data_IF_432820795270
#
_entry.id   IF_432820795270
#
_cell.length_a   1.000
_cell.length_b   1.000
_cell.length_c   1.000
_cell.angle_alpha   90.00
_cell.angle_beta   90.00
_cell.angle_gamma   90.00
#
_symmetry.space_group_name_H-M   'P 1'
#
loop_
_entity.id
_entity.type
_entity.pdbx_description
1 polymer ?
#
# COMPACT_ATOMS: atom_id res chain seq x y z
N UNK A 1 -8.86 54.99 72.37
CA UNK A 1 -9.92 54.79 70.92
C UNK A 1 -10.01 53.40 71.01
N UNK A 2 -11.10 53.19 69.99
CA UNK A 2 -11.67 51.93 69.07
C UNK A 2 -12.07 50.39 69.91
N UNK A 3 -13.13 50.38 70.20
CA UNK A 3 -13.84 49.21 71.01
C UNK A 3 -14.01 48.51 69.02
N UNK A 4 -14.25 46.71 69.36
CA UNK A 4 -15.12 45.93 68.69
C UNK A 4 -14.06 44.20 69.72
N UNK A 5 -15.43 43.67 70.51
CA UNK A 5 -16.68 42.61 69.76
C UNK A 5 -16.63 41.62 68.47
N UNK A 6 -16.52 40.62 69.29
CA UNK A 6 -16.88 39.28 67.72
C UNK A 6 -16.64 38.34 68.54
N UNK A 7 -17.47 37.39 69.70
CA UNK A 7 -18.17 36.53 69.07
C UNK A 7 -18.35 35.24 68.11
N UNK A 8 -18.50 34.02 69.19
CA UNK A 8 -18.29 32.53 69.50
C UNK A 8 -18.81 32.10 68.10
N UNK A 9 -18.76 31.19 66.73
CA UNK A 9 -19.53 30.45 66.12
C UNK A 9 -18.75 28.99 66.14
N UNK A 10 -19.69 27.59 66.92
CA UNK A 10 -19.15 26.09 67.17
C UNK A 10 -19.20 25.44 65.33
N UNK A 11 -18.39 24.88 64.91
CA UNK A 11 -18.32 24.01 63.40
C UNK A 11 -19.48 22.85 63.99
N UNK A 12 -20.11 22.76 63.12
CA UNK A 12 -20.82 21.22 62.96
C UNK A 12 -20.72 20.87 61.77
N UNK A 13 -19.98 19.73 61.36
CA UNK A 13 -19.80 19.12 60.20
C UNK A 13 -20.79 18.50 59.84
N UNK A 14 -21.26 18.51 58.54
CA UNK A 14 -22.44 17.52 57.91
C UNK A 14 -21.43 16.96 56.46
N UNK A 15 -20.98 15.95 56.81
CA UNK A 15 -20.58 14.83 55.96
C UNK A 15 -21.90 14.34 54.74
N UNK A 16 -22.06 15.34 53.71
CA UNK A 16 -22.70 14.75 52.84
C UNK A 16 -22.52 13.66 51.77
N UNK A 17 -21.94 12.45 51.68
CA UNK A 17 -21.79 11.58 51.03
C UNK A 17 -22.48 11.47 49.44
N UNK A 18 -21.87 12.49 48.71
CA UNK A 18 -22.42 12.35 46.74
C UNK A 18 -21.74 11.79 46.39
N UNK A 19 -21.85 10.48 46.30
CA UNK A 19 -21.81 9.24 45.35
C UNK A 19 -22.56 9.90 43.87
N UNK A 20 -21.92 10.22 42.88
CA UNK A 20 -22.03 10.79 41.64
C UNK A 20 -23.41 9.62 41.19
N UNK A 21 -24.64 10.13 40.50
CA UNK A 21 -25.32 9.48 40.10
C UNK A 21 -25.13 8.48 38.87
N UNK A 22 -24.43 8.50 38.40
CA UNK A 22 -23.60 7.83 37.23
C UNK A 22 -23.08 6.68 37.34
N UNK A 23 -22.20 6.06 38.17
CA UNK A 23 -21.46 5.13 39.13
C UNK A 23 -22.58 3.87 38.75
N UNK A 24 -24.08 4.33 39.24
CA UNK A 24 -25.09 3.26 39.32
C UNK A 24 -25.41 2.68 38.14
N UNK A 25 -24.88 2.97 37.49
CA UNK A 25 -25.89 2.43 35.68
C UNK A 25 -24.77 1.18 35.96
N UNK A 26 -23.96 1.26 35.14
CA UNK A 26 -22.39 0.58 35.20
C UNK A 26 -22.70 -0.77 35.65
N UNK A 27 -23.01 -0.46 36.64
CA UNK A 27 -23.17 -1.95 38.28
C UNK A 27 -24.35 -2.72 37.81
N UNK A 28 -25.50 -1.90 37.22
CA UNK A 28 -26.91 -2.47 37.69
C UNK A 28 -27.85 -2.47 36.01
N UNK A 29 -26.71 -2.40 35.58
CA UNK A 29 -27.37 -2.60 33.42
C UNK A 29 -27.28 -4.20 33.63
N UNK A 30 -28.06 -5.02 32.91
CA UNK A 30 -28.42 -6.06 32.53
C UNK A 30 -29.10 -6.42 31.79
N UNK A 31 -28.28 -7.52 30.34
CA UNK A 31 -28.97 -8.11 29.80
C UNK A 31 -29.92 -9.21 30.40
N UNK A 32 -30.65 -9.24 29.29
CA UNK A 32 -31.52 -10.51 29.70
C UNK A 32 -31.73 -11.54 28.47
N UNK A 33 -31.76 -13.14 29.17
CA UNK A 33 -31.75 -13.94 27.90
C UNK A 33 -32.62 -13.58 26.42
N UNK A 34 -33.61 -12.65 26.40
CA UNK A 34 -34.08 -12.10 25.47
C UNK A 34 -33.19 -11.40 24.21
N UNK A 35 -32.19 -10.59 24.85
CA UNK A 35 -31.09 -10.16 23.77
C UNK A 35 -30.12 -10.91 23.49
N UNK A 36 -29.80 -10.62 22.35
CA UNK A 36 -28.37 -11.07 21.53
C UNK A 36 -27.47 -9.94 21.99
N UNK A 37 -26.23 -10.40 22.23
CA UNK A 37 -25.11 -9.36 22.10
C UNK A 37 -23.96 -10.14 21.01
N UNK A 38 -23.16 -8.92 20.73
CA UNK A 38 -22.36 -9.80 19.53
C UNK A 38 -21.50 -8.64 19.29
N UNK A 39 -19.83 -8.69 19.21
CA UNK A 39 -19.04 -7.81 19.05
C UNK A 39 -18.93 -8.27 16.87
N UNK A 40 -19.28 -7.56 16.07
CA UNK A 40 -18.57 -7.38 14.73
C UNK A 40 -16.77 -7.24 14.52
N UNK A 41 -16.84 -8.21 13.93
CA UNK A 41 -15.51 -8.58 13.28
C UNK A 41 -15.40 -7.09 12.07
N UNK A 42 -14.48 -6.46 12.09
CA UNK A 42 -14.05 -5.50 10.66
C UNK A 42 -13.74 -6.12 9.84
N UNK A 43 -13.83 -5.10 8.44
CA UNK A 43 -13.22 -5.64 7.66
C UNK A 43 -11.93 -5.93 7.20
N UNK A 44 -10.64 -7.14 7.18
CA UNK A 44 -9.57 -7.01 7.58
C UNK A 44 -9.10 -7.32 8.53
N UNK A 45 -7.78 -8.46 9.13
CA UNK A 45 -6.96 -8.72 9.92
C UNK A 45 -5.84 -7.81 10.44
N UNK A 46 -5.99 -6.60 9.92
CA UNK A 46 -4.64 -6.09 10.01
C UNK A 46 -4.98 -4.67 9.89
N UNK A 47 -4.12 -4.04 11.23
CA UNK A 47 -4.23 -2.34 11.44
C UNK A 47 -2.57 -2.07 11.42
N UNK A 48 -2.73 -0.44 11.39
CA UNK A 48 -1.20 0.03 11.72
C UNK A 48 -0.98 0.37 12.94
N UNK A 49 0.43 0.10 13.38
CA UNK A 49 0.58 0.71 14.80
C UNK A 49 -0.04 2.56 14.85
N UNK A 50 -0.58 3.02 15.54
CA UNK A 50 -1.15 4.41 15.48
C UNK A 50 -2.65 4.49 14.93
N UNK A 51 -2.94 3.51 14.39
CA UNK A 51 -4.34 3.18 13.92
C UNK A 51 -5.74 3.54 15.01
N UNK A 52 -6.94 4.03 14.71
CA UNK A 52 -7.57 4.12 15.93
C UNK A 52 -9.04 3.42 15.41
N UNK A 53 -9.66 2.75 16.40
CA UNK A 53 -10.32 1.68 16.50
C UNK A 53 -11.51 1.97 17.18
N UNK A 54 -12.96 2.53 16.50
CA UNK A 54 -13.80 2.67 17.44
C UNK A 54 -14.55 1.44 17.93
N UNK A 55 -14.42 1.13 18.69
CA UNK A 55 -15.06 -0.11 19.07
C UNK A 55 -16.78 -0.05 19.13
N UNK A 56 -17.31 0.92 19.44
CA UNK A 56 -18.63 1.14 19.35
C UNK A 56 -19.19 0.98 18.31
N UNK A 57 -18.78 1.46 17.44
CA UNK A 57 -19.70 0.68 15.43
C UNK A 57 -19.52 -0.91 15.53
N UNK A 58 -18.74 -1.55 16.33
CA UNK A 58 -18.63 -2.78 16.01
C UNK A 58 -19.76 -3.54 17.40
N UNK A 59 -20.39 -2.70 18.04
CA UNK A 59 -20.93 -3.82 18.78
C UNK A 59 -22.34 -3.78 18.41
N UNK A 60 -22.67 -4.83 18.38
CA UNK A 60 -24.49 -4.89 18.08
C UNK A 60 -25.19 -5.42 19.33
N UNK A 61 -26.16 -5.06 19.83
CA UNK A 61 -27.07 -5.55 20.72
C UNK A 61 -28.66 -5.62 19.94
N UNK A 62 -29.02 -7.01 19.88
CA UNK A 62 -30.56 -6.86 19.61
C UNK A 62 -31.39 -7.81 19.95
N UNK A 63 -32.80 -7.51 20.03
CA UNK A 63 -33.95 -7.90 20.79
C UNK A 63 -34.40 -9.21 20.17
N UNK A 64 -35.25 -9.69 20.61
CA UNK A 64 -35.79 -11.50 19.78
C UNK A 64 -36.03 -10.84 18.21
N UNK A 65 -36.74 -9.72 17.74
CA UNK A 65 -37.02 -9.61 16.72
C UNK A 65 -35.47 -8.70 15.34
N UNK A 66 -34.64 -9.45 16.06
CA UNK A 66 -33.55 -8.69 15.55
C UNK A 66 -33.56 -7.26 15.65
N UNK A 67 -34.16 -6.36 16.43
CA UNK A 67 -34.26 -4.79 16.00
C UNK A 67 -33.21 -4.59 17.00
N UNK A 68 -32.22 -3.53 16.61
CA UNK A 68 -31.07 -3.01 17.31
C UNK A 68 -31.67 -2.30 18.65
N UNK A 69 -30.86 -2.70 20.17
CA UNK A 69 -31.15 -2.05 21.35
C UNK A 69 -30.63 -0.94 21.97
N UNK A 70 -31.11 0.31 22.29
CA UNK A 70 -30.20 0.94 22.84
C UNK A 70 -29.38 0.70 23.98
N UNK A 71 -28.24 0.37 24.17
CA UNK A 71 -27.29 0.21 25.71
C UNK A 71 -27.00 1.51 26.31
N UNK A 72 -26.84 2.82 27.33
CA UNK A 72 -26.22 3.34 28.39
C UNK A 72 -25.14 3.07 27.86
N UNK A 73 -23.79 4.38 27.34
CA UNK A 73 -22.63 4.40 26.94
C UNK A 73 -21.51 3.60 28.13
N UNK A 74 -22.26 3.61 29.86
CA UNK A 74 -21.17 3.70 30.84
C UNK A 74 -21.94 1.89 31.31
N UNK A 75 -22.84 1.28 30.34
CA UNK A 75 -22.82 0.08 30.43
C UNK A 75 -22.41 -0.78 30.06
N UNK A 76 -21.11 -0.32 28.91
CA UNK A 76 -20.68 -0.88 28.26
C UNK A 76 -19.13 -1.30 28.71
N UNK A 77 -18.70 -2.27 29.15
CA UNK A 77 -16.98 -2.18 29.56
C UNK A 77 -16.52 -3.10 28.16
N UNK A 78 -15.17 -2.48 27.86
CA UNK A 78 -14.89 -2.66 26.43
C UNK A 78 -13.29 -3.58 27.16
N UNK A 79 -13.16 -4.57 26.32
CA UNK A 79 -11.66 -5.24 27.20
C UNK A 79 -10.56 -5.56 25.45
N UNK A 80 -9.62 -5.51 26.09
CA UNK A 80 -8.29 -5.31 25.00
C UNK A 80 -7.55 -6.67 25.58
N UNK A 81 -6.96 -7.70 25.15
CA UNK A 81 -6.32 -8.63 25.38
C UNK A 81 -7.05 -9.10 27.15
N UNK A 82 -8.27 -9.40 27.20
CA UNK A 82 -8.95 -10.00 28.55
C UNK A 82 -9.19 -8.84 29.62
N UNK A 83 -8.35 -7.33 29.40
CA UNK A 83 -8.03 -6.80 30.45
C UNK A 83 -9.26 -5.58 29.94
N UNK A 84 -9.81 -4.96 30.90
CA UNK A 84 -10.60 -3.65 30.66
C UNK A 84 -9.91 -2.43 30.15
N UNK A 85 -10.27 -1.56 29.44
CA UNK A 85 -9.97 -0.15 28.45
C UNK A 85 -10.98 0.52 28.73
N UNK A 86 -10.48 2.01 29.18
CA UNK A 86 -11.15 3.46 29.99
C UNK A 86 -12.11 3.98 28.81
N UNK A 87 -12.19 3.65 27.75
CA UNK A 87 -13.26 3.88 26.16
C UNK A 87 -13.13 2.79 25.13
N UNK A 88 -14.12 3.43 24.50
CA UNK A 88 -14.29 2.49 23.01
C UNK A 88 -13.05 3.11 22.62
N UNK A 89 -12.60 3.85 22.47
CA UNK A 89 -11.17 4.15 21.25
C UNK A 89 -10.20 3.35 21.87
N UNK A 90 -9.69 2.37 20.50
CA UNK A 90 -8.03 1.40 21.19
C UNK A 90 -7.64 2.30 19.79
N UNK A 91 -6.07 2.17 20.26
CA UNK A 91 -5.15 3.30 19.86
C UNK A 91 -3.93 1.63 19.87
N UNK A 92 -3.79 1.15 18.52
CA UNK A 92 -2.47 0.27 18.11
C UNK A 92 -0.94 0.75 18.68
N UNK A 93 -0.80 0.94 19.76
CA UNK A 93 0.64 1.84 20.62
C UNK A 93 1.94 0.54 19.92
N UNK A 94 1.90 -0.94 20.12
CA UNK A 94 2.38 -1.81 19.79
C UNK A 94 2.73 -2.50 18.84
N UNK A 95 3.30 -3.34 17.47
CA UNK A 95 3.36 -4.24 17.43
C UNK A 95 2.55 -5.67 17.58
N UNK A 96 1.94 -6.73 17.50
CA UNK A 96 1.65 -7.71 17.76
C UNK A 96 -0.22 -7.59 17.87
N UNK A 97 -0.42 -8.81 18.78
CA UNK A 97 -2.02 -9.53 17.93
C UNK A 97 -2.77 -8.88 19.49
N UNK A 98 -3.71 -8.12 19.08
CA UNK A 98 -4.74 -7.61 20.33
C UNK A 98 -6.26 -8.33 20.00
N UNK A 99 -6.98 -8.85 21.26
CA UNK A 99 -8.17 -9.32 21.48
C UNK A 99 -8.81 -8.81 21.64
N UNK A 100 -10.09 -8.98 20.83
CA UNK A 100 -11.10 -7.38 21.47
C UNK A 100 -12.24 -8.57 21.63
N UNK A 101 -13.11 -8.22 23.12
CA UNK A 101 -14.25 -7.83 23.70
C UNK A 101 -15.05 -7.17 23.90
N UNK A 102 -16.29 -7.22 24.29
CA UNK A 102 -17.48 -6.33 25.13
C UNK A 102 -18.14 -6.58 26.05
N UNK A 103 -18.20 -6.59 27.21
CA UNK A 103 -18.85 -6.80 28.61
C UNK A 103 -20.00 -5.48 28.64
N UNK A 104 -21.17 -6.51 28.73
CA UNK A 104 -22.50 -5.84 29.35
C UNK A 104 -23.35 -6.57 30.40
N UNK A 105 -23.24 -6.00 31.56
CA UNK A 105 -23.28 -6.90 32.83
C UNK A 105 -22.73 -7.98 33.10
N UNK A 106 -23.37 -9.54 32.71
CA UNK A 106 -22.77 -10.44 33.15
C UNK A 106 -22.60 -11.26 31.73
N UNK A 107 -22.61 -10.18 30.90
CA UNK A 107 -22.64 -10.77 28.94
C UNK A 107 -21.33 -10.35 29.00
N UNK A 108 -20.64 -11.41 28.27
CA UNK A 108 -19.65 -10.89 27.35
C UNK A 108 -19.91 -11.60 25.56
N UNK A 109 -19.22 -10.94 24.56
CA UNK A 109 -19.76 -10.99 23.55
C UNK A 109 -18.35 -11.94 22.85
N UNK A 110 -18.93 -12.58 21.59
CA UNK A 110 -17.54 -13.11 21.07
C UNK A 110 -16.20 -11.84 20.93
N UNK A 111 -15.14 -12.68 20.87
CA UNK A 111 -13.96 -12.19 20.32
C UNK A 111 -13.51 -12.00 18.71
N UNK A 112 -12.99 -10.80 18.58
CA UNK A 112 -12.05 -11.41 17.09
C UNK A 112 -10.79 -10.76 17.39
N UNK A 113 -9.68 -10.79 16.90
CA UNK A 113 -8.51 -9.96 16.94
C UNK A 113 -8.19 -9.79 15.43
N UNK A 114 -7.02 -8.52 15.73
CA UNK A 114 -6.51 -7.64 14.65
C UNK A 114 -4.87 -8.56 15.28
N UNK A 115 -4.21 -8.14 14.12
CA UNK A 115 -2.65 -7.33 13.79
C UNK A 115 -2.12 -6.09 13.60
N UNK A 116 -1.98 -5.75 14.93
CA UNK A 116 -1.05 -4.21 14.75
C UNK A 116 0.27 -4.47 13.78
N UNK A 117 1.02 -3.97 12.84
CA UNK A 117 2.29 -4.04 12.01
C UNK A 117 3.02 -3.14 12.08
N UNK A 118 4.21 -3.16 12.10
CA UNK A 118 5.27 -1.93 11.75
C UNK A 118 5.49 -1.16 10.80
N UNK A 119 3.88 -1.35 10.12
CA UNK A 119 4.20 -0.12 8.82
C UNK A 119 3.35 0.83 8.89
N UNK A 120 3.66 2.45 8.35
CA UNK A 120 2.62 3.58 8.03
C UNK A 120 2.42 3.07 6.50
N UNK A 121 0.85 3.92 6.66
CA UNK A 121 0.70 4.69 5.03
C UNK A 121 1.07 4.87 4.28
N UNK A 122 2.27 5.33 3.61
CA UNK A 122 2.77 5.77 2.64
C UNK A 122 1.59 6.55 1.67
N UNK A 123 2.25 7.37 1.19
CA UNK A 123 1.57 8.52 -0.27
C UNK A 123 2.03 8.93 -0.84
N UNK A 124 2.10 8.67 -2.23
CA UNK A 124 3.32 8.87 -3.09
C UNK A 124 2.63 9.88 -4.39
N UNK A 125 3.35 10.81 -4.57
CA UNK A 125 2.77 11.98 -5.51
C UNK A 125 3.24 11.23 -6.80
N UNK A 126 2.45 11.14 -7.98
CA UNK A 126 3.17 10.52 -8.99
C UNK A 126 2.72 11.88 -10.53
N UNK A 127 3.51 12.13 -10.80
CA UNK A 127 3.53 13.15 -12.20
C UNK A 127 3.81 12.09 -13.16
N UNK A 128 3.10 12.30 -14.49
CA UNK A 128 3.09 11.69 -15.58
C UNK A 128 3.89 12.54 -16.83
N UNK A 129 4.97 12.36 -17.02
CA UNK A 129 5.57 13.29 -18.51
C UNK A 129 5.20 12.72 -19.51
N UNK A 130 4.22 12.97 -20.91
CA UNK A 130 3.85 12.89 -21.70
C UNK A 130 4.56 13.08 -22.39
N UNK A 131 5.07 12.51 -23.71
CA UNK A 131 6.17 12.83 -24.48
C UNK A 131 5.24 12.97 -26.08
N UNK A 132 5.41 14.03 -26.45
CA UNK A 132 4.79 14.11 -28.07
C UNK A 132 2.96 14.04 -27.96
N UNK A 133 2.52 13.89 -26.44
CA UNK A 133 1.10 13.85 -26.32
C UNK A 133 0.61 14.49 -24.91
N UNK A 134 -0.55 14.24 -24.67
CA UNK A 134 -0.75 14.85 -23.45
C UNK A 134 -2.32 13.80 -22.89
N UNK A 135 -2.87 13.52 -21.51
CA UNK A 135 -3.53 12.95 -20.75
C UNK A 135 -4.73 14.31 -20.36
N UNK A 136 -5.38 13.67 -20.54
CA UNK A 136 -6.98 14.17 -19.75
C UNK A 136 -7.19 13.79 -17.89
N UNK A 137 -7.70 14.35 -17.04
CA UNK A 137 -7.47 14.44 -15.61
C UNK A 137 -8.18 13.00 -15.45
N UNK A 138 -9.02 12.81 -16.48
CA UNK A 138 -9.76 11.42 -16.23
C UNK A 138 -8.83 10.53 -16.35
N UNK A 139 -8.44 10.20 -17.22
CA UNK A 139 -7.04 9.57 -17.54
C UNK A 139 -6.18 9.19 -16.35
N UNK A 140 -5.65 10.18 -15.90
CA UNK A 140 -4.38 10.57 -14.91
C UNK A 140 -5.23 9.91 -13.55
N UNK A 141 -6.48 10.36 -13.50
CA UNK A 141 -7.34 9.69 -11.77
C UNK A 141 -7.66 8.29 -12.00
N UNK A 142 -7.51 8.46 -13.05
CA UNK A 142 -8.22 6.53 -13.41
C UNK A 142 -7.29 6.04 -13.41
N UNK A 143 -6.22 5.99 -13.65
CA UNK A 143 -4.34 5.34 -13.78
C UNK A 143 -3.58 5.43 -12.07
N UNK A 144 -3.80 6.44 -11.13
CA UNK A 144 -3.59 6.48 -10.12
C UNK A 144 -4.12 5.81 -9.39
N UNK A 145 -5.76 6.31 -9.26
CA UNK A 145 -6.85 5.17 -8.57
C UNK A 145 -6.35 3.48 -8.66
N UNK A 146 -6.37 3.39 -9.89
CA UNK A 146 -6.46 2.03 -10.41
C UNK A 146 -4.73 1.52 -9.82
N UNK A 147 -3.62 2.07 -9.93
CA UNK A 147 -1.83 2.36 -8.61
C UNK A 147 -2.29 1.85 -7.39
N UNK A 148 -3.27 2.79 -6.83
CA UNK A 148 -3.97 2.55 -5.19
C UNK A 148 -5.01 1.55 -5.29
N UNK A 149 -5.69 1.22 -5.66
CA UNK A 149 -6.31 0.13 -5.44
C UNK A 149 -5.58 -1.24 -5.76
N UNK A 150 -4.56 -1.38 -6.95
CA UNK A 150 -4.00 -2.55 -6.55
C UNK A 150 -2.45 -2.83 -5.57
N UNK A 151 -2.27 -1.37 -4.65
CA UNK A 151 -1.10 -2.09 -3.70
C UNK A 151 -1.99 -1.73 -2.41
N UNK A 152 -3.50 -1.10 -2.49
CA UNK A 152 -4.42 -1.45 -1.16
C UNK A 152 -5.51 -2.62 -1.07
N UNK A 153 -5.06 -3.46 -1.88
CA UNK A 153 -5.55 -4.97 -2.01
C UNK A 153 -7.09 -4.66 -2.86
N UNK A 154 -7.70 -3.86 -3.39
CA UNK A 154 -8.95 -3.43 -3.55
C UNK A 154 -9.09 -3.53 -5.13
N UNK A 155 -8.13 -3.85 -5.66
CA UNK A 155 -8.10 -3.86 -7.52
C UNK A 155 -8.54 -5.69 -7.76
N UNK A 156 -9.20 -5.43 -8.84
CA UNK A 156 -10.08 -6.78 -8.71
C UNK A 156 -11.02 -6.59 -10.09
N UNK A 157 -10.13 -6.18 -11.48
CA UNK A 157 -10.93 -5.55 -12.87
C UNK A 157 -11.46 -6.71 -13.50
N UNK A 158 -11.29 -8.55 -12.88
CA UNK A 158 -11.74 -9.23 -13.44
C UNK A 158 -13.10 -10.07 -12.70
N UNK A 159 -13.16 -9.32 -11.50
CA UNK A 159 -14.13 -10.23 -10.68
C UNK A 159 -13.57 -10.95 -10.07
N UNK A 160 -12.18 -11.60 -9.96
CA UNK A 160 -11.69 -13.11 -9.79
C UNK A 160 -11.93 -13.37 -7.88
N UNK A 161 -11.23 -14.52 -7.78
CA UNK A 161 -10.69 -14.81 -6.57
C UNK A 161 -9.54 -14.00 -6.32
N UNK A 162 -8.69 -13.60 -5.42
CA UNK A 162 -8.10 -13.09 -4.95
C UNK A 162 -6.58 -14.24 -4.27
N UNK A 163 -5.63 -14.11 -3.99
CA UNK A 163 -4.72 -14.93 -3.86
C UNK A 163 -4.95 -15.14 -2.35
N UNK A 164 -4.83 -16.06 -1.59
CA UNK A 164 -5.26 -16.02 0.00
C UNK A 164 -4.12 -15.73 0.95
N UNK A 165 -2.90 -14.78 0.09
CA UNK A 165 -2.05 -14.21 1.04
C UNK A 165 -2.18 -12.89 0.64
N UNK A 166 -3.06 -12.75 -0.46
CA UNK A 166 -3.58 -11.13 -0.60
C UNK A 166 -3.73 -10.16 0.45
N UNK A 167 -2.77 -9.40 0.41
CA UNK A 167 -2.89 -7.83 1.53
C UNK A 167 -2.65 -6.70 0.99
N UNK A 168 -2.78 -5.87 2.11
CA UNK A 168 -3.02 -4.14 1.91
C UNK A 168 -1.21 -4.17 2.40
N UNK A 169 -0.90 -3.43 1.25
CA UNK A 169 0.74 -2.57 0.87
C UNK A 169 1.19 -1.47 1.95
N UNK A 170 -0.60 -0.92 2.25
CA UNK A 170 -0.27 0.59 3.03
C UNK A 170 0.44 1.79 2.04
N UNK A 171 0.49 1.69 0.55
CA UNK A 171 0.69 2.57 0.08
C UNK A 171 -0.76 3.13 -1.24
N UNK A 172 -0.40 4.51 -1.07
CA UNK A 172 -1.39 5.16 -2.01
C UNK A 172 -0.73 6.12 -2.51
N UNK A 173 -1.28 6.00 -4.08
CA UNK A 173 -0.47 7.17 -4.95
C UNK A 173 -1.75 8.29 -5.25
N UNK A 174 -1.12 9.32 -5.39
CA UNK A 174 -2.01 10.71 -5.72
C UNK A 174 -1.49 11.51 -7.22
N UNK A 175 -2.21 12.35 -8.11
CA UNK A 175 -1.88 13.29 -8.76
C UNK A 175 -1.16 14.03 -8.41
N UNK A 176 0.46 14.57 -8.57
CA UNK A 176 0.77 15.64 -7.86
C UNK A 176 0.16 17.08 -8.19
N UNK A 177 0.18 18.01 -7.65
CA UNK A 177 -0.52 18.63 -7.25
C UNK A 177 -0.04 20.01 -7.71
N UNK A 178 1.36 20.08 -7.39
CA UNK A 178 2.36 21.04 -7.46
C UNK A 178 3.44 20.39 -8.53
N UNK A 179 4.30 21.33 -9.57
CA UNK A 179 5.25 21.02 -10.56
C UNK A 179 6.67 21.17 -9.08
N UNK A 180 8.16 21.03 -9.49
CA UNK A 180 9.67 20.70 -8.27
C UNK A 180 8.88 22.26 -8.05
N UNK A 181 9.09 23.49 -8.50
CA UNK A 181 9.60 24.23 -7.83
C UNK A 181 8.33 25.21 -7.17
N UNK A 182 7.19 24.24 -7.03
CA UNK A 182 5.92 24.21 -5.73
C UNK A 182 4.77 25.18 -6.09
N UNK A 183 4.92 25.34 -7.51
CA UNK A 183 3.38 26.11 -8.16
C UNK A 183 2.54 25.23 -8.89
N UNK A 184 1.23 25.11 -8.57
CA UNK A 184 -0.09 24.36 -8.82
C UNK A 184 0.36 24.17 -10.44
N UNK A 185 0.00 22.74 -10.60
CA UNK A 185 -0.20 22.15 -12.00
C UNK A 185 -1.50 22.54 -13.01
N UNK A 186 -1.50 22.96 -14.11
CA UNK A 186 -3.08 23.00 -14.63
C UNK A 186 -4.09 21.60 -14.98
N UNK A 187 -3.16 20.94 -14.87
CA UNK A 187 -3.93 19.37 -14.90
C UNK A 187 -2.96 18.24 -13.90
N UNK A 188 -3.51 17.89 -12.29
CA UNK A 188 -2.89 17.25 -11.74
C UNK A 188 -2.41 16.29 -11.72
N UNK A 189 -0.83 15.96 -11.38
CA UNK A 189 0.12 15.23 -12.47
C UNK A 189 0.66 14.68 -13.62
N UNK A 190 0.30 15.89 -14.87
CA UNK A 190 0.62 16.39 -15.67
C UNK A 190 1.49 17.10 -16.10
N UNK A 191 2.68 16.37 -17.11
CA UNK A 191 3.86 17.19 -17.27
C UNK A 191 4.33 16.85 -19.02
N UNK A 192 3.35 18.03 -19.65
CA UNK A 192 3.76 17.34 -21.24
C UNK A 192 4.83 18.27 -21.60
N UNK A 193 5.77 17.46 -21.94
CA UNK A 193 7.01 17.40 -22.73
C UNK A 193 7.16 17.20 -23.76
N UNK A 194 8.09 17.84 -24.83
CA UNK A 194 8.21 17.69 -26.44
C UNK A 194 9.38 17.20 -26.45
N UNK A 195 9.56 16.38 -27.73
CA UNK A 195 10.61 15.44 -28.37
C UNK A 195 10.92 15.51 -29.67
N UNK A 196 11.71 15.41 -30.50
CA UNK A 196 11.73 15.15 -31.82
C UNK A 196 11.40 14.11 -32.12
N UNK A 197 11.96 13.15 -31.72
CA UNK A 197 11.24 11.43 -31.84
C UNK A 197 10.13 11.07 -32.13
N UNK A 198 9.48 10.26 -32.36
CA UNK A 198 7.81 10.11 -32.86
C UNK A 198 7.73 8.40 -32.19
N UNK A 199 8.80 7.96 -32.24
CA UNK A 199 8.65 6.32 -31.66
C UNK A 199 9.46 6.20 -30.79
N UNK A 200 10.49 5.37 -29.66
CA UNK A 200 11.59 5.36 -28.99
C UNK A 200 12.19 3.72 -28.93
N UNK A 201 13.25 3.65 -29.06
CA UNK A 201 13.46 2.33 -27.90
C UNK A 201 13.77 2.74 -27.01
N UNK A 202 13.59 1.52 -26.00
CA UNK A 202 13.51 1.47 -24.59
C UNK A 202 15.30 2.29 -23.89
N UNK A 203 16.28 2.06 -24.66
CA UNK A 203 17.15 2.79 -24.38
C UNK A 203 17.12 4.45 -24.72
N UNK A 204 16.63 4.83 -26.17
CA UNK A 204 15.95 6.30 -26.55
C UNK A 204 15.36 6.58 -25.56
N UNK A 205 14.35 5.72 -24.90
CA UNK A 205 13.49 6.53 -23.94
C UNK A 205 14.04 6.51 -22.18
N UNK A 206 14.73 5.84 -21.92
CA UNK A 206 15.47 5.98 -20.82
C UNK A 206 16.70 7.22 -21.08
N UNK A 207 17.24 7.38 -22.07
CA UNK A 207 17.87 8.42 -22.71
C UNK A 207 17.36 9.92 -22.09
N UNK A 208 16.22 10.01 -22.78
CA UNK A 208 15.17 10.96 -22.68
C UNK A 208 14.53 11.72 -21.02
N UNK A 209 14.57 10.45 -20.38
CA UNK A 209 13.93 10.54 -19.84
C UNK A 209 14.14 11.59 -18.34
N UNK A 210 15.53 11.65 -18.88
CA UNK A 210 16.80 12.54 -17.70
C UNK A 210 16.62 14.32 -18.48
N UNK A 211 16.03 14.00 -19.48
CA UNK A 211 15.55 16.00 -19.34
C UNK A 211 14.08 16.06 -19.03
N UNK A 212 13.57 15.23 -18.00
CA UNK A 212 12.39 15.76 -17.82
C UNK A 212 12.45 15.15 -16.10
N UNK A 213 13.38 14.46 -15.92
CA UNK A 213 13.43 13.96 -14.21
C UNK A 213 12.93 14.70 -13.48
N UNK A 214 12.14 14.56 -12.59
CA UNK A 214 11.65 15.68 -11.60
C UNK A 214 12.24 15.06 -10.39
N UNK A 215 12.76 15.48 -8.84
CA UNK A 215 13.27 15.32 -8.35
C UNK A 215 12.73 13.49 -7.49
N UNK A 216 13.06 12.24 -7.62
CA UNK A 216 12.76 11.41 -7.24
C UNK A 216 12.41 11.01 -5.77
N UNK A 217 12.97 12.27 -5.18
CA UNK A 217 12.95 11.85 -3.48
C UNK A 217 11.01 12.48 -2.97
N UNK A 218 10.92 13.02 -4.00
CA UNK A 218 9.29 14.09 -4.25
C UNK A 218 8.75 13.70 -4.86
N UNK A 219 8.69 13.09 -6.07
CA UNK A 219 7.10 12.41 -7.06
C UNK A 219 8.11 10.83 -8.09
N UNK A 220 6.92 10.16 -7.63
CA UNK A 220 7.07 9.11 -8.65
C UNK A 220 7.12 9.59 -10.41
N UNK A 221 8.01 9.40 -11.02
CA UNK A 221 8.02 10.06 -12.44
C UNK A 221 7.65 8.85 -13.15
N UNK A 222 6.86 8.99 -14.06
CA UNK A 222 6.12 8.31 -15.11
C UNK A 222 6.06 8.81 -16.35
N UNK A 223 6.77 8.22 -16.97
CA UNK A 223 7.49 8.54 -18.22
C UNK A 223 6.25 7.72 -19.50
N UNK A 224 5.59 8.41 -20.36
CA UNK A 224 4.40 8.11 -20.94
C UNK A 224 5.34 8.41 -22.62
N UNK A 225 5.69 7.43 -23.27
CA UNK A 225 6.73 6.93 -24.66
C UNK A 225 5.69 6.24 -25.68
N UNK A 226 6.35 6.76 -26.84
CA UNK A 226 5.61 5.54 -27.65
C UNK A 226 6.78 4.05 -28.10
N UNK A 227 6.79 3.82 -27.22
CA UNK A 227 7.88 2.59 -27.21
C UNK A 227 7.76 1.56 -28.40
N UNK A 228 8.98 1.04 -29.17
CA UNK A 228 8.86 -0.03 -29.84
C UNK A 228 8.01 -1.30 -29.81
N UNK A 229 7.04 -1.83 -29.90
CA UNK A 229 6.38 -3.31 -29.51
C UNK A 229 6.95 -4.18 -29.61
N UNK A 230 8.52 -4.01 -30.73
CA UNK A 230 9.28 -5.47 -30.38
C UNK A 230 10.05 -5.25 -29.30
N UNK A 231 10.15 -3.93 -28.61
CA UNK A 231 11.09 -4.19 -27.09
C UNK A 231 9.98 -3.87 -26.39
N UNK A 232 8.77 -3.35 -26.61
CA UNK A 232 7.97 -3.51 -25.08
C UNK A 232 6.75 -2.81 -25.33
N UNK A 233 5.53 -3.79 -25.26
CA UNK A 233 3.91 -3.83 -25.53
C UNK A 233 3.33 -2.92 -24.50
N UNK A 234 3.96 -3.08 -23.13
CA UNK A 234 3.14 -2.16 -22.09
C UNK A 234 4.15 -1.16 -21.61
N UNK A 235 4.99 -1.50 -20.69
CA UNK A 235 5.66 -0.54 -20.08
C UNK A 235 7.23 -1.33 -19.81
N UNK A 236 7.49 -0.90 -18.82
CA UNK A 236 9.39 -1.08 -17.73
C UNK A 236 9.08 -0.45 -16.82
N UNK A 237 10.43 -0.78 -15.77
CA UNK A 237 10.91 -0.11 -14.68
C UNK A 237 12.40 -0.54 -14.32
N UNK A 238 12.97 -0.11 -13.46
CA UNK A 238 14.10 -0.75 -12.52
C UNK A 238 13.81 -0.89 -11.14
N UNK A 239 14.17 -1.45 -10.66
CA UNK A 239 14.14 -1.91 -9.26
C UNK A 239 14.91 -0.77 -8.34
N UNK A 240 14.82 0.10 -7.21
CA UNK A 240 14.90 0.85 -6.73
C UNK A 240 16.02 0.46 -6.16
N UNK A 241 17.71 0.56 -6.07
CA UNK A 241 19.09 0.32 -5.09
C UNK A 241 18.27 0.59 -3.69
N UNK A 242 18.75 -0.30 -2.97
CA UNK A 242 18.56 -0.20 -1.17
C UNK A 242 20.21 0.53 -0.34
N UNK A 243 19.78 0.90 0.79
CA UNK A 243 21.44 1.32 1.35
C UNK A 243 21.86 -0.03 1.86
N UNK A 244 20.84 -0.97 2.51
CA UNK A 244 21.36 -2.13 3.07
C UNK A 244 20.85 -3.49 2.44
N UNK A 245 21.66 -4.31 2.55
CA UNK A 245 21.78 -5.89 1.88
C UNK A 245 20.34 -6.68 2.37
N UNK A 246 19.91 -7.29 1.26
CA UNK A 246 18.84 -8.04 1.01
C UNK A 246 19.15 -8.88 0.11
N UNK A 247 18.68 -10.15 -0.56
CA UNK A 247 18.24 -10.91 -1.39
C UNK A 247 17.67 -10.43 -2.51
N UNK A 248 18.21 -10.31 -3.91
CA UNK A 248 17.54 -9.65 -4.88
C UNK A 248 17.50 -8.06 -4.85
N UNK A 249 18.02 -7.38 -4.33
CA UNK A 249 18.10 -6.30 -4.63
C UNK A 249 19.56 -6.12 -4.52
N UNK A 250 19.47 -4.90 -5.58
CA UNK A 250 20.96 -4.08 -5.77
C UNK A 250 21.22 -2.99 -4.48
N UNK A 251 22.67 -3.26 -4.08
CA UNK A 251 23.14 -2.25 -3.05
C UNK A 251 23.60 -1.01 -3.86
N UNK A 252 23.13 0.02 -2.78
CA UNK A 252 24.29 1.52 -3.34
C UNK A 252 24.40 2.17 -1.94
N UNK A 253 25.67 2.64 -2.30
CA UNK A 253 26.11 3.49 -0.67
C UNK A 253 25.31 4.37 -1.03
N UNK A 254 25.18 4.57 1.19
CA UNK A 254 24.31 5.76 1.13
C UNK A 254 25.23 6.77 1.04
N UNK A 255 26.82 7.27 0.30
CA UNK A 255 27.04 8.26 0.51
C UNK A 255 26.73 8.78 -0.97
N UNK A 256 26.43 7.90 -2.26
CA UNK A 256 25.60 8.19 -3.97
C UNK A 256 24.21 9.16 -3.29
N UNK A 257 24.86 10.76 -3.52
CA UNK A 257 23.80 11.62 -3.75
C UNK A 257 22.59 11.66 -4.78
N UNK A 258 23.13 11.10 -6.21
CA UNK A 258 22.41 11.63 -7.21
C UNK A 258 22.19 9.89 -7.92
N UNK A 259 20.80 9.74 -8.68
CA UNK A 259 20.76 8.18 -8.57
C UNK A 259 21.88 8.18 -10.32
N UNK A 260 21.95 7.06 -10.39
CA UNK A 260 22.71 6.95 -11.60
C UNK A 260 21.49 5.83 -12.58
N UNK A 261 20.61 5.77 -12.46
CA UNK A 261 18.98 5.97 -13.58
C UNK A 261 18.68 6.72 -13.42
N UNK A 262 17.28 6.71 -14.54
CA UNK A 262 16.25 7.74 -13.95
C UNK A 262 14.89 6.52 -13.67
N UNK A 263 15.19 6.53 -12.07
CA UNK A 263 14.29 5.58 -11.73
C UNK A 263 12.89 6.06 -11.66
N UNK A 264 11.95 4.89 -12.24
CA UNK A 264 10.59 5.78 -12.26
C UNK A 264 9.98 4.48 -13.22
N UNK A 265 8.44 4.67 -13.65
CA UNK A 265 7.63 3.49 -14.98
C UNK A 265 7.81 4.18 -16.21
N UNK A 266 8.54 3.60 -17.14
CA UNK A 266 7.85 3.85 -18.59
C UNK A 266 7.03 3.18 -19.44
N UNK A 267 6.05 3.81 -19.18
CA UNK A 267 4.13 3.14 -19.75
C UNK A 267 4.40 3.29 -21.34
N UNK A 268 3.99 2.11 -21.95
CA UNK A 268 3.73 2.56 -23.04
C UNK A 268 2.72 2.88 -23.50
N UNK A 269 2.20 4.06 -24.42
CA UNK A 269 0.99 5.25 -24.87
C UNK A 269 0.36 3.68 -25.10
N UNK A 270 0.21 3.12 -25.63
CA UNK A 270 -0.84 2.12 -25.84
C UNK A 270 -1.65 1.39 -24.83
N UNK A 271 -1.33 1.41 -23.61
CA UNK A 271 -2.22 1.02 -22.31
C UNK A 271 -2.71 1.89 -21.41
N UNK A 272 -2.57 3.29 -22.01
CA UNK A 272 -3.28 4.22 -21.39
C UNK A 272 -4.67 4.30 -21.12
N UNK A 273 -5.24 3.82 -22.35
CA UNK A 273 -6.94 3.89 -22.82
C UNK A 273 -7.16 2.47 -21.83
N UNK A 274 -6.27 1.48 -21.25
CA UNK A 274 -7.24 0.16 -21.39
C UNK A 274 -7.88 0.36 -19.29
N UNK A 275 -8.58 0.74 -19.34
CA UNK A 275 -9.45 0.33 -17.60
C UNK A 275 -8.85 -0.93 -16.67
N UNK A 276 -8.86 -1.69 -17.81
CA UNK A 276 -8.65 -3.28 -17.16
C UNK A 276 -6.51 -3.23 -16.80
N UNK A 277 -6.17 -2.40 -17.19
CA UNK A 277 -4.71 -2.94 -17.41
C UNK A 277 -3.60 -2.82 -15.95
N UNK A 278 -3.44 -3.51 -15.51
CA UNK A 278 -2.81 -3.64 -14.42
C UNK A 278 -0.82 -3.23 -14.08
N UNK A 279 -0.73 -3.39 -15.78
CA UNK A 279 0.82 -2.76 -16.37
C UNK A 279 1.40 -1.19 -15.09
N UNK A 280 0.78 -0.51 -15.04
CA UNK A 280 1.20 0.57 -14.16
C UNK A 280 1.34 0.00 -12.60
N UNK A 281 0.33 -0.61 -12.07
CA UNK A 281 0.79 -1.29 -10.57
C UNK A 281 1.73 -2.52 -10.86
N UNK A 282 1.74 -3.39 -12.00
CA UNK A 282 3.45 -4.25 -11.86
C UNK A 282 4.34 -3.55 -12.00
N UNK A 283 4.27 -2.24 -13.14
CA UNK A 283 5.34 -1.68 -13.04
C UNK A 283 6.37 -0.54 -12.02
N UNK A 284 5.51 -0.29 -11.07
CA UNK A 284 5.84 0.10 -9.66
C UNK A 284 5.65 -0.70 -8.57
N UNK A 285 5.52 -1.94 -8.96
CA UNK A 285 5.93 -3.42 -8.24
C UNK A 285 7.52 -3.30 -8.53
N UNK A 286 8.08 -3.67 -9.34
CA UNK A 286 9.44 -3.43 -10.35
C UNK A 286 10.04 -2.02 -9.60
N UNK A 287 9.55 -1.01 -9.61
CA UNK A 287 10.48 0.04 -9.04
C UNK A 287 10.84 -0.02 -7.27
N UNK A 288 9.30 -1.16 -6.63
CA UNK A 288 8.96 -1.19 -5.19
C UNK A 288 10.40 -2.58 -4.45
N UNK A 289 11.05 -3.24 -5.55
CA UNK A 289 11.51 -4.34 -5.31
C UNK A 289 11.09 -5.26 -5.60
N UNK A 290 9.74 -5.57 -6.39
CA UNK A 290 9.51 -7.01 -6.51
C UNK A 290 9.78 -7.61 -8.18
N UNK A 291 10.26 -8.47 -7.97
CA UNK A 291 10.25 -9.46 -9.00
C UNK A 291 9.16 -9.97 -10.12
N UNK A 292 9.44 -10.30 -11.26
CA UNK A 292 8.44 -11.44 -12.20
C UNK A 292 7.84 -12.81 -11.19
N UNK A 293 7.15 -13.24 -11.05
CA UNK A 293 7.31 -14.49 -9.95
C UNK A 293 7.23 -15.59 -10.76
N UNK A 294 7.30 -15.90 -11.94
CA UNK A 294 7.95 -16.98 -12.76
C UNK A 294 9.20 -17.26 -12.76
N UNK A 295 9.50 -18.21 -13.70
CA UNK A 295 10.94 -18.51 -13.26
C UNK A 295 11.63 -17.66 -14.47
N UNK A 296 13.26 -17.34 -14.08
CA UNK A 296 13.56 -16.18 -16.01
C UNK A 296 13.19 -15.05 -15.49
N UNK A 297 14.21 -14.18 -15.20
CA UNK A 297 14.40 -12.86 -15.36
C UNK A 297 14.04 -12.16 -16.05
N UNK A 298 13.21 -12.19 -17.14
CA UNK A 298 12.85 -11.42 -18.16
C UNK A 298 13.34 -12.07 -19.55
N UNK A 299 14.17 -13.30 -20.30
CA UNK A 299 14.93 -13.44 -20.90
C UNK A 299 14.32 -15.14 -21.64
N UNK A 300 14.95 -16.22 -20.69
CA UNK A 300 14.76 -17.43 -21.18
C UNK A 300 15.02 -18.54 -20.16
N UNK A 301 13.77 -18.40 -19.24
CA UNK A 301 14.04 -19.46 -18.27
C UNK A 301 13.12 -20.38 -19.09
N UNK A 302 13.74 -22.34 -18.94
CA UNK A 302 13.26 -23.01 -19.37
C UNK A 302 13.52 -24.60 -18.95
N UNK A 303 13.19 -23.83 -17.46
CA UNK A 303 13.09 -25.04 -16.59
C UNK A 303 13.43 -24.74 -15.06
N UNK A 304 12.16 -24.52 -13.96
CA UNK A 304 11.92 -24.21 -12.61
C UNK A 304 13.64 -24.36 -11.84
N UNK A 305 13.96 -22.95 -11.60
CA UNK A 305 15.14 -23.16 -11.00
C UNK A 305 15.45 -23.82 -9.66
N UNK A 306 16.10 -24.06 -8.93
CA UNK A 306 16.56 -24.52 -7.86
C UNK A 306 16.19 -22.98 -6.57
N UNK A 307 16.30 -22.05 -7.34
CA UNK A 307 16.30 -21.00 -6.41
C UNK A 307 15.08 -19.93 -6.84
N UNK A 308 14.12 -19.59 -5.82
CA UNK A 308 13.24 -18.74 -6.13
C UNK A 308 13.56 -17.65 -6.92
N UNK A 309 12.55 -17.21 -8.07
CA UNK A 309 13.52 -16.08 -8.67
C UNK A 309 13.13 -14.57 -8.01
N UNK A 310 11.66 -14.84 -7.52
CA UNK A 310 11.03 -13.57 -7.08
C UNK A 310 11.44 -12.91 -5.46
N UNK A 311 12.09 -13.90 -5.08
CA UNK A 311 12.22 -14.01 -3.50
C UNK A 311 11.28 -13.64 -2.28
N UNK A 312 9.94 -14.75 -2.88
CA UNK A 312 8.77 -14.58 -1.88
C UNK A 312 8.41 -16.19 -2.12
N UNK A 313 8.59 -16.54 -1.04
CA UNK A 313 7.65 -18.01 -0.56
C UNK A 313 6.76 -18.41 -0.61
N UNK A 314 5.71 -16.92 -0.55
CA UNK A 314 4.54 -17.51 -0.74
C UNK A 314 3.96 -16.59 -2.47
N UNK A 315 4.44 -16.58 -3.07
CA UNK A 315 4.57 -16.88 -4.87
C UNK A 315 4.77 -17.53 -5.11
N UNK A 316 3.94 -18.91 -5.92
CA UNK A 316 4.42 -20.08 -6.95
C UNK A 316 5.13 -19.80 -8.30
N UNK A 317 6.25 -19.78 -8.25
CA UNK A 317 6.62 -20.22 -9.38
C UNK A 317 6.58 -20.74 -10.16
N UNK A 318 7.12 -20.90 -11.90
CA UNK A 318 6.57 -21.86 -13.14
C UNK A 318 7.36 -21.71 -13.96
N UNK A 319 7.93 -22.52 -15.17
CA UNK A 319 8.57 -22.83 -16.33
C UNK A 319 7.71 -21.82 -16.66
N UNK A 320 7.95 -20.70 -17.79
CA UNK A 320 7.47 -19.73 -18.36
C UNK A 320 7.56 -20.33 -19.41
N UNK A 321 8.41 -20.76 -19.71
CA UNK A 321 8.55 -21.19 -21.53
C UNK A 321 7.55 -22.15 -21.79
N UNK A 322 7.15 -22.92 -20.82
CA UNK A 322 6.55 -24.71 -20.77
C UNK A 322 5.31 -24.34 -20.76
N UNK A 323 4.53 -22.75 -19.81
CA UNK A 323 3.55 -22.40 -20.27
C UNK A 323 2.78 -22.14 -21.40
N UNK A 324 3.68 -20.86 -21.40
CA UNK A 324 3.71 -20.66 -23.13
C UNK A 324 3.17 -21.39 -24.23
N UNK A 325 4.07 -22.40 -24.38
CA UNK A 325 4.44 -23.34 -25.22
C UNK A 325 2.79 -23.94 -25.51
N UNK A 326 1.90 -24.05 -24.16
CA UNK A 326 0.82 -24.60 -24.09
C UNK A 326 -0.65 -23.68 -23.96
N UNK A 327 -0.60 -22.35 -23.90
CA UNK A 327 -1.49 -21.38 -23.44
C UNK A 327 -2.18 -21.49 -24.89
N UNK A 328 -3.56 -21.82 -24.57
CA UNK A 328 -4.65 -21.79 -25.41
C UNK A 328 -5.85 -20.56 -25.59
N UNK A 329 -6.06 -20.46 -24.19
CA UNK A 329 -7.35 -19.54 -23.27
C UNK A 329 -6.82 -18.58 -22.54
N UNK A 330 -7.31 -17.53 -22.27
CA UNK A 330 -7.66 -16.70 -20.89
C UNK A 330 -7.27 -17.86 -19.51
N UNK A 331 -7.19 -17.48 -18.63
CA UNK A 331 -7.32 -18.48 -17.29
C UNK A 331 -6.29 -19.60 -17.05
N UNK A 332 -5.86 -19.37 -18.35
CA UNK A 332 -4.81 -21.01 -18.22
C UNK A 332 -4.12 -21.31 -16.98
N UNK A 333 -4.35 -22.53 -16.45
CA UNK A 333 -3.67 -22.81 -15.15
C UNK A 333 -2.43 -23.15 -15.51
N UNK A 334 -1.58 -22.79 -14.03
CA UNK A 334 0.20 -23.00 -14.94
C UNK A 334 0.38 -24.49 -13.70
N UNK A 335 1.38 -24.52 -14.37
CA UNK A 335 1.71 -25.74 -12.94
C UNK A 335 3.04 -25.60 -12.35
N UNK A 336 3.29 -24.79 -11.55
CA UNK A 336 4.29 -24.31 -10.21
C UNK A 336 5.04 -25.62 -10.49
N UNK A 337 6.49 -25.17 -10.32
CA UNK A 337 8.03 -25.66 -10.13
C UNK A 337 7.45 -26.56 -8.58
N UNK A 338 6.89 -26.79 -8.25
CA UNK A 338 6.87 -27.91 -6.82
C UNK A 338 5.73 -28.95 -7.64
N UNK A 339 5.00 -28.60 -8.79
CA UNK A 339 3.89 -29.43 -9.47
C UNK A 339 2.33 -29.17 -9.12
N UNK A 340 2.61 -28.67 -8.25
CA UNK A 340 1.16 -27.20 -7.50
C UNK A 340 0.16 -26.72 -9.13
N UNK A 341 -0.78 -27.24 -9.47
CA UNK A 341 -2.14 -26.56 -10.23
C UNK A 341 -2.21 -25.07 -9.58
N UNK A 342 -2.55 -23.92 -10.22
CA UNK A 342 -3.23 -22.90 -10.34
C UNK A 342 -3.26 -22.07 -11.11
N UNK A 343 -4.29 -21.08 -10.68
CA UNK A 343 -4.74 -20.05 -12.13
C UNK A 343 -4.05 -18.82 -11.38
N UNK A 344 -3.00 -18.15 -11.91
CA UNK A 344 -2.48 -16.55 -11.76
C UNK A 344 -3.50 -15.53 -11.13
N UNK A 345 -2.81 -14.88 -9.64
CA UNK A 345 -3.95 -14.03 -9.18
C UNK A 345 -3.03 -12.90 -9.10
N UNK A 346 -1.38 -12.98 -9.31
CA UNK A 346 -0.57 -11.89 -9.10
C UNK A 346 -0.12 -10.80 -9.91
N UNK A 347 -0.21 -9.72 -9.39
CA UNK A 347 0.27 -8.73 -10.02
C UNK A 347 1.38 -8.35 -11.27
N UNK A 348 2.72 -9.36 -10.43
CA UNK A 348 3.73 -9.19 -10.52
C UNK A 348 3.90 -10.60 -11.87
N UNK A 349 2.70 -11.15 -12.32
CA UNK A 349 2.88 -12.45 -13.54
C UNK A 349 2.97 -11.49 -14.59
N UNK A 350 3.03 -12.50 -15.62
CA UNK A 350 2.79 -11.78 -17.37
C UNK A 350 1.53 -13.02 -17.57
N UNK A 351 0.86 -12.03 -18.71
CA UNK A 351 -0.31 -13.44 -19.31
C UNK A 351 -1.87 -13.94 -18.48
N UNK A 352 -2.57 -13.11 -18.87
CA UNK A 352 -4.48 -13.86 -18.70
C UNK A 352 -4.16 -14.61 -17.32
N UNK A 353 -3.91 -13.65 -16.18
CA UNK A 353 -4.40 -14.36 -15.00
C UNK A 353 -5.55 -13.30 -14.68
N UNK A 354 -5.85 -13.33 -13.16
CA UNK A 354 -6.64 -12.83 -12.46
C UNK A 354 -6.11 -11.04 -12.04
N UNK A 355 -4.47 -10.71 -12.31
CA UNK A 355 -3.75 -9.95 -11.92
C UNK A 355 -4.33 -8.90 -10.90
N UNK A 356 -4.42 -8.94 -9.74
CA UNK A 356 -5.65 -8.81 -8.54
C UNK A 356 -4.83 -8.36 -7.49
N UNK A 357 -3.75 -9.20 -7.21
CA UNK A 357 -3.07 -9.75 -5.89
C UNK A 357 -1.81 -8.81 -5.85
N UNK A 358 -1.01 -8.99 -4.57
CA UNK A 358 0.19 -8.53 -3.77
C UNK A 358 0.09 -9.88 -2.81
N UNK A 359 1.21 -10.57 -2.45
CA UNK A 359 1.06 -11.37 -1.35
C UNK A 359 1.70 -10.58 -0.56
N UNK A 360 1.80 -11.42 0.90
CA UNK A 360 2.58 -11.05 2.38
C UNK A 360 4.05 -10.91 2.09
N UNK A 361 4.83 -11.55 1.31
CA UNK A 361 6.38 -11.89 1.19
C UNK A 361 6.14 -10.45 -0.02
N UNK A 362 5.72 -10.26 -1.09
CA UNK A 362 5.93 -9.31 -1.61
C UNK A 362 5.57 -7.56 -1.12
N UNK A 363 4.41 -7.70 0.10
CA UNK A 363 4.39 -6.39 0.61
C UNK A 363 5.88 -6.35 1.83
N UNK A 364 6.46 -7.17 2.35
CA UNK A 364 7.74 -7.35 3.04
C UNK A 364 9.05 -6.55 2.27
N UNK A 365 8.90 -6.83 1.01
CA UNK A 365 10.19 -6.40 0.36
C UNK A 365 9.54 -4.77 -0.31
N UNK A 366 8.30 -4.54 -0.30
CA UNK A 366 7.81 -3.32 -0.89
C UNK A 366 7.96 -2.40 0.49
N UNK A 367 8.01 -2.93 1.41
CA UNK A 367 8.03 -2.10 2.74
C UNK A 367 9.44 -1.79 3.08
N UNK A 368 10.25 -2.77 2.66
CA UNK A 368 11.74 -2.68 2.75
C UNK A 368 12.06 -1.61 2.11
N UNK A 369 11.68 -1.74 0.78
CA UNK A 369 12.12 -0.98 -0.19
C UNK A 369 11.70 0.93 -0.20
N UNK A 370 10.40 1.09 0.90
CA UNK A 370 10.54 1.77 1.19
C UNK A 370 10.76 2.40 2.43
N UNK A 371 11.54 1.35 3.24
CA UNK A 371 12.77 2.07 4.35
C UNK A 371 14.01 2.05 4.45
N UNK A 372 14.69 1.22 2.68
CA UNK A 372 16.09 1.49 2.64
C UNK A 372 15.89 1.92 1.07
N UNK A 373 15.26 1.90 0.47
CA UNK A 373 15.59 2.50 -1.52
C UNK A 373 15.69 3.89 -1.13
N UNK A 374 16.71 3.83 -2.11
CA UNK A 374 16.86 5.45 -2.94
C UNK A 374 15.60 6.12 -3.77
N UNK A 375 16.05 7.05 -3.84
CA UNK A 375 15.08 8.10 -4.91
C UNK A 375 13.69 7.77 -5.26
N UNK A 376 12.93 7.53 -3.77
CA UNK A 376 11.66 7.48 -3.74
C UNK A 376 10.83 8.26 -3.02
N UNK A 377 9.65 8.76 -3.24
CA UNK A 377 8.70 9.89 -2.31
C UNK A 377 8.41 9.04 -0.93
N UNK A 378 9.62 8.03 0.23
CA UNK A 378 9.08 7.90 1.36
C UNK A 378 10.03 8.35 2.08
N UNK A 379 9.04 8.84 3.50
CA UNK A 379 9.28 9.14 4.78
C UNK A 379 10.45 8.31 5.56
N UNK A 380 10.70 7.03 4.73
CA UNK A 380 11.56 6.58 5.87
C UNK A 380 12.65 5.83 5.70
N UNK A 381 13.46 6.51 4.40
CA UNK A 381 14.56 6.91 3.84
C UNK A 381 16.00 6.68 4.77
N UNK A 382 15.83 6.75 5.85
CA UNK A 382 16.68 7.10 7.19
C UNK A 382 17.49 8.66 7.19
N UNK A 383 16.99 9.59 6.30
CA UNK A 383 17.76 10.76 6.42
C UNK A 383 16.23 11.85 6.40
N UNK A 384 15.76 12.61 7.78
CA UNK A 384 14.44 13.04 7.78
C UNK A 384 14.72 14.87 7.19
N UNK A 385 15.89 14.73 6.36
CA UNK A 385 15.78 15.42 5.75
C UNK A 385 15.66 15.33 4.43
N UNK A 386 15.26 14.21 3.88
CA UNK A 386 15.66 13.39 2.39
C UNK A 386 14.69 14.09 1.57
N UNK A 387 13.37 14.19 1.76
CA UNK A 387 12.30 15.36 1.28
C UNK A 387 12.07 16.77 1.82
N UNK A 388 13.26 17.13 2.62
CA UNK A 388 13.21 18.66 2.50
C UNK A 388 14.55 18.80 1.68
N UNK A 389 15.66 18.56 1.26
CA UNK A 389 17.26 18.58 1.03
C UNK A 389 16.91 18.11 -0.53
N UNK A 390 15.90 17.50 -1.10
CA UNK A 390 15.12 17.38 -2.76
C UNK A 390 15.16 18.64 -3.30
N UNK A 391 16.26 18.84 -3.81
CA UNK A 391 16.35 20.02 -4.72
C UNK A 391 15.43 19.91 -5.73
N UNK A 392 14.59 21.54 -5.81
CA UNK A 392 13.41 21.74 -6.33
C UNK A 392 13.68 21.78 -8.49
N UNK A 393 14.52 21.60 -8.69
CA UNK A 393 14.66 21.36 -9.90
C UNK A 393 15.26 20.13 -10.59
N UNK A 394 15.22 19.50 -11.80
CA UNK A 394 15.63 18.44 -12.47
C UNK A 394 16.92 17.68 -12.30
N UNK A 395 16.61 16.30 -12.01
CA UNK A 395 17.57 15.61 -11.82
C UNK A 395 19.12 15.66 -12.66
N UNK A 396 19.65 15.69 -13.06
CA UNK A 396 20.46 15.88 -14.06
C UNK A 396 21.51 14.64 -14.28
N UNK A 397 21.33 13.97 -15.56
CA UNK A 397 21.84 12.93 -15.91
C UNK A 397 23.45 13.12 -15.25
N UNK A 398 23.84 12.06 -14.82
CA UNK A 398 25.64 12.01 -13.82
C UNK A 398 26.66 12.15 -14.90
N UNK A 399 27.73 12.47 -14.65
CA UNK A 399 28.84 12.28 -15.91
C UNK A 399 29.33 10.67 -15.55
N UNK A 400 29.09 9.90 -14.61
CA UNK A 400 29.16 8.73 -14.52
C UNK A 400 27.92 7.36 -15.15
N UNK A 401 27.21 8.49 -16.00
CA UNK A 401 26.02 7.62 -16.25
C UNK A 401 26.31 6.55 -17.36
N UNK A 402 26.00 5.38 -16.92
CA UNK A 402 26.25 3.76 -17.96
C UNK A 402 24.77 3.47 -18.35
N UNK A 403 24.24 3.16 -19.38
CA UNK A 403 22.76 2.80 -19.66
C UNK A 403 22.79 1.35 -19.29
N UNK A 404 21.65 0.85 -18.95
CA UNK A 404 21.62 -0.01 -18.47
C UNK A 404 20.24 -1.37 -18.95
N UNK A 405 20.04 -2.11 -19.69
CA UNK A 405 19.22 -2.27 -20.40
C UNK A 405 18.05 -2.84 -19.37
N UNK A 406 16.89 -2.31 -19.28
CA UNK A 406 16.25 -2.54 -18.19
C UNK A 406 15.59 -4.35 -18.69
N UNK A 407 15.20 -4.88 -17.75
CA UNK A 407 14.42 -6.16 -17.54
C UNK A 407 12.95 -6.11 -18.33
N UNK A 408 12.83 -5.99 -19.81
CA UNK A 408 11.54 -5.94 -20.49
C UNK A 408 11.20 -7.64 -21.32
N UNK A 409 10.17 -8.46 -20.62
CA UNK A 409 10.00 -9.76 -21.40
C UNK A 409 9.55 -9.12 -22.91
N UNK A 410 10.12 -10.09 -24.45
CA UNK A 410 10.54 -9.08 -25.76
C UNK A 410 8.35 -9.22 -25.92
N UNK A 411 8.50 -9.03 -26.98
CA UNK A 411 6.53 -9.47 -27.83
C UNK A 411 7.12 -10.22 -28.41
N UNK A 412 6.27 -11.99 -27.64
CA UNK A 412 6.28 -13.00 -28.37
C UNK A 412 6.19 -13.02 -29.64
N UNK A 413 6.86 -13.72 -30.92
CA UNK A 413 6.50 -14.02 -32.17
C UNK A 413 5.36 -14.44 -32.28
N UNK A 414 4.32 -14.05 -33.32
CA UNK A 414 3.15 -14.91 -33.27
C UNK A 414 3.24 -16.20 -34.06
#
# INVERSE_FOLDING_TARGET
>A
MKKTHGLFVLLAAVALSCTPPDAALEKNYQLDSTHTLRLDTPEGQEILIGDQLDLRTLVKVTDRNGQSVSVPAQAVQYLVNNQPVGGSQFQATAVGTYTFAVKIGNRTTNAFTLTALPYQLVRIPVVFHTVNSTLTEAQINRMVKGMTDAFRNKWNPYNGAKDENAVDNFVEFYAAETNPSGQSLAINGLDAVTSSRTTFTSQQAVYEAWNSYWNPNRFLNVWVYTISQEESLSGFAYNLPVTRASAGFRVQSASRTSPDLPYGVYLNKIDINDSRSSTLAHEAGHLLGLNHVFDGNGDESKSCSSTDPDYCADTPYYDRGAYMDNYRALRQRRTACDGTSYVSTNIMDYYLGYENSFTRNQRDRIQYTLNYGRWLPSPANNDPRARQAAEMDYIKRPDDYVYVPPVICAKENE
#
